data_IF_094854429038
#
_entry.id   IF_094854429038
#
_cell.length_a   1.000
_cell.length_b   1.000
_cell.length_c   1.000
_cell.angle_alpha   90.00
_cell.angle_beta   90.00
_cell.angle_gamma   90.00
#
_symmetry.space_group_name_H-M   'P 1'
#
loop_
_entity.id
_entity.type
_entity.pdbx_description
1 polymer ?
2 non-polymer ?
3 water ?
#
# COMPACT_ATOMS: atom_id res chain seq x y z
N UNK A 1 7.23 2.97 -1.63
CA UNK A 1 8.07 2.56 -2.80
C UNK A 1 8.59 3.74 -3.64
N UNK A 2 8.03 4.94 -3.49
CA UNK A 2 8.29 6.16 -4.28
C UNK A 2 7.75 7.39 -3.52
N UNK A 3 7.97 8.65 -4.00
CA UNK A 3 7.70 9.86 -3.19
C UNK A 3 6.23 10.12 -2.77
N UNK A 4 5.28 9.60 -3.55
CA UNK A 4 3.84 9.64 -3.20
C UNK A 4 3.57 8.78 -1.98
N UNK A 5 4.14 7.59 -1.97
CA UNK A 5 4.07 6.67 -0.82
C UNK A 5 4.74 7.28 0.42
N UNK A 6 5.87 7.97 0.24
CA UNK A 6 6.57 8.68 1.35
C UNK A 6 5.61 9.67 2.05
N UNK A 7 4.95 10.49 1.26
CA UNK A 7 4.02 11.53 1.80
C UNK A 7 2.87 10.82 2.53
N UNK A 8 2.26 9.82 1.85
CA UNK A 8 1.16 9.04 2.45
C UNK A 8 1.54 8.44 3.80
N UNK A 9 2.71 7.80 3.86
CA UNK A 9 3.19 7.16 5.12
C UNK A 9 3.39 8.22 6.21
N UNK A 10 3.91 9.36 5.85
CA UNK A 10 4.11 10.45 6.86
C UNK A 10 2.76 10.84 7.48
N UNK A 11 1.73 10.96 6.66
CA UNK A 11 0.37 11.27 7.16
C UNK A 11 -0.16 10.12 8.00
N UNK A 12 -0.05 8.88 7.56
CA UNK A 12 -0.57 7.75 8.33
C UNK A 12 0.11 7.66 9.70
N UNK A 13 1.43 7.84 9.75
CA UNK A 13 2.25 7.53 10.97
C UNK A 13 1.92 8.55 12.05
N UNK A 14 1.49 9.77 11.72
CA UNK A 14 1.31 10.80 12.73
C UNK A 14 -0.11 11.34 12.79
N UNK A 15 -0.92 11.22 11.75
CA UNK A 15 -2.23 11.93 11.66
C UNK A 15 -3.40 10.96 11.48
N UNK A 16 -3.28 9.68 11.85
CA UNK A 16 -4.44 8.77 11.85
C UNK A 16 -4.58 8.06 13.18
N UNK A 17 -5.84 7.68 13.45
CA UNK A 17 -6.21 6.80 14.59
C UNK A 17 -7.17 5.75 14.01
N UNK A 18 -7.39 4.69 14.77
CA UNK A 18 -8.44 3.72 14.42
C UNK A 18 -9.67 4.15 15.21
N UNK A 19 -10.75 4.49 14.52
CA UNK A 19 -12.04 4.87 15.12
C UNK A 19 -13.03 3.72 15.02
N UNK A 20 -13.72 3.44 16.12
CA UNK A 20 -14.74 2.37 16.17
C UNK A 20 -16.07 2.96 16.64
N UNK A 21 -17.10 2.84 15.81
CA UNK A 21 -18.50 3.18 16.16
C UNK A 21 -19.31 1.87 16.16
N UNK A 22 -20.61 1.98 16.37
CA UNK A 22 -21.52 0.80 16.30
C UNK A 22 -21.65 0.30 14.88
N UNK A 23 -21.20 1.08 13.88
CA UNK A 23 -21.25 0.75 12.45
C UNK A 23 -19.91 0.20 11.95
N UNK A 24 -18.86 0.05 12.76
CA UNK A 24 -17.62 -0.60 12.34
C UNK A 24 -16.35 0.14 12.75
N UNK A 25 -15.22 -0.36 12.32
CA UNK A 25 -13.90 0.25 12.47
C UNK A 25 -13.54 1.02 11.21
N UNK A 26 -13.06 2.26 11.37
CA UNK A 26 -12.73 3.18 10.25
C UNK A 26 -11.32 3.77 10.47
N UNK A 27 -10.59 3.96 9.39
CA UNK A 27 -9.47 4.91 9.35
C UNK A 27 -10.06 6.30 9.67
N UNK A 28 -9.41 7.04 10.58
CA UNK A 28 -9.85 8.41 10.93
C UNK A 28 -8.64 9.32 10.83
N UNK A 29 -8.78 10.38 10.04
CA UNK A 29 -7.75 11.41 9.85
C UNK A 29 -7.91 12.52 10.89
N UNK A 30 -6.83 12.72 11.66
CA UNK A 30 -6.72 13.88 12.55
C UNK A 30 -6.16 15.08 11.81
N UNK A 31 -6.78 16.25 11.92
CA UNK A 31 -6.42 17.41 11.07
C UNK A 31 -5.64 18.45 11.87
N UNK A 32 -6.10 18.79 13.08
CA UNK A 32 -5.36 19.74 13.98
C UNK A 32 -6.03 19.63 15.34
N UNK A 33 -5.29 20.00 16.39
CA UNK A 33 -5.80 20.05 17.78
C UNK A 33 -6.47 18.69 18.07
N UNK A 34 -7.76 18.66 18.45
CA UNK A 34 -8.45 17.37 18.75
C UNK A 34 -9.53 17.15 17.68
N UNK A 35 -9.39 17.73 16.50
CA UNK A 35 -10.39 17.72 15.39
C UNK A 35 -9.95 16.67 14.37
N UNK A 36 -10.87 15.76 14.07
CA UNK A 36 -10.66 14.69 13.08
C UNK A 36 -11.86 14.60 12.14
N UNK A 37 -11.72 13.79 11.11
CA UNK A 37 -12.82 13.53 10.15
C UNK A 37 -13.07 12.05 9.97
N UNK A 38 -14.28 11.73 9.58
CA UNK A 38 -14.72 10.32 9.36
C UNK A 38 -15.87 10.37 8.40
N UNK A 39 -16.14 9.32 7.59
CA UNK A 39 -17.35 9.35 6.77
C UNK A 39 -18.61 9.47 7.62
N UNK A 40 -19.61 10.22 7.12
CA UNK A 40 -20.85 10.43 7.89
C UNK A 40 -21.60 9.10 8.16
N UNK A 41 -21.47 8.13 7.25
CA UNK A 41 -22.14 6.80 7.47
C UNK A 41 -21.54 6.01 8.64
N UNK A 42 -20.45 6.44 9.25
CA UNK A 42 -19.98 5.86 10.53
C UNK A 42 -20.93 6.15 11.67
N UNK A 43 -21.89 7.08 11.54
CA UNK A 43 -22.90 7.44 12.57
C UNK A 43 -22.26 7.67 13.96
N UNK A 44 -21.36 8.65 14.02
CA UNK A 44 -20.69 9.01 15.29
C UNK A 44 -21.74 9.45 16.31
N UNK A 45 -21.64 8.94 17.53
CA UNK A 45 -22.53 9.31 18.63
C UNK A 45 -21.82 10.10 19.69
N UNK A 46 -22.27 9.98 20.93
CA UNK A 46 -21.73 10.74 22.07
C UNK A 46 -20.41 10.16 22.57
N UNK A 47 -20.18 8.88 22.28
CA UNK A 47 -18.96 8.13 22.66
C UNK A 47 -18.43 7.40 21.42
N UNK A 48 -17.10 7.37 21.27
CA UNK A 48 -16.47 6.67 20.14
C UNK A 48 -15.22 5.99 20.73
N UNK A 49 -14.76 4.90 20.13
CA UNK A 49 -13.48 4.26 20.54
C UNK A 49 -12.38 4.76 19.61
N UNK A 50 -11.25 5.20 20.17
CA UNK A 50 -10.11 5.76 19.44
C UNK A 50 -8.88 4.94 19.84
N UNK A 51 -8.35 4.11 18.94
CA UNK A 51 -7.26 3.15 19.28
C UNK A 51 -7.67 2.31 20.50
N UNK A 52 -8.93 1.89 20.54
CA UNK A 52 -9.55 0.97 21.56
C UNK A 52 -9.73 1.66 22.91
N UNK A 53 -9.65 3.00 22.99
CA UNK A 53 -9.88 3.80 24.23
C UNK A 53 -11.26 4.50 24.13
N UNK A 54 -12.12 4.29 25.11
CA UNK A 54 -13.42 4.97 25.20
C UNK A 54 -13.18 6.48 25.26
N UNK A 55 -13.76 7.24 24.33
CA UNK A 55 -13.49 8.69 24.15
C UNK A 55 -14.83 9.45 24.01
N UNK A 56 -15.04 10.47 24.82
CA UNK A 56 -16.22 11.33 24.68
C UNK A 56 -16.08 12.15 23.41
N UNK A 57 -17.20 12.34 22.73
CA UNK A 57 -17.26 13.23 21.54
C UNK A 57 -17.74 14.61 22.00
N UNK A 58 -16.88 15.62 21.86
CA UNK A 58 -17.23 17.00 22.33
C UNK A 58 -18.13 17.65 21.30
N UNK A 59 -18.01 17.32 20.02
CA UNK A 59 -18.84 17.88 18.93
C UNK A 59 -18.75 16.97 17.71
N UNK A 60 -19.84 16.79 16.97
CA UNK A 60 -19.83 16.05 15.69
C UNK A 60 -20.74 16.81 14.72
N UNK A 61 -20.24 17.16 13.54
CA UNK A 61 -21.04 17.92 12.56
C UNK A 61 -20.96 17.25 11.19
N UNK A 62 -22.09 16.77 10.73
CA UNK A 62 -22.24 16.15 9.40
C UNK A 62 -22.32 17.27 8.38
N UNK A 63 -21.30 17.49 7.56
CA UNK A 63 -21.29 18.64 6.63
C UNK A 63 -22.26 18.44 5.48
N UNK A 64 -22.85 19.53 5.04
CA UNK A 64 -23.67 19.64 3.83
C UNK A 64 -23.26 20.89 3.08
N UNK A 65 -23.38 20.91 1.77
CA UNK A 65 -23.08 22.14 0.99
C UNK A 65 -24.24 23.12 1.11
N UNK A 66 -24.03 24.28 0.51
CA UNK A 66 -25.04 25.37 0.65
C UNK A 66 -26.23 25.11 -0.28
N UNK A 67 -26.24 24.06 -1.11
CA UNK A 67 -27.50 23.50 -1.72
C UNK A 67 -28.20 22.58 -0.71
N UNK A 68 -27.69 22.37 0.50
CA UNK A 68 -28.25 21.48 1.55
C UNK A 68 -28.16 20.05 1.02
N UNK A 69 -27.06 19.71 0.36
CA UNK A 69 -26.76 18.34 -0.13
C UNK A 69 -25.65 17.72 0.74
N UNK A 70 -25.79 16.45 1.05
CA UNK A 70 -24.80 15.68 1.81
C UNK A 70 -23.40 15.85 1.19
N UNK A 71 -22.37 16.01 2.04
CA UNK A 71 -20.95 15.94 1.62
C UNK A 71 -20.26 14.68 2.15
N UNK A 72 -20.90 13.91 3.04
CA UNK A 72 -20.41 12.61 3.58
C UNK A 72 -19.16 12.79 4.46
N UNK A 73 -18.85 14.02 4.89
CA UNK A 73 -17.76 14.29 5.87
C UNK A 73 -18.43 14.65 7.20
N UNK A 74 -18.05 13.97 8.27
CA UNK A 74 -18.39 14.38 9.65
C UNK A 74 -17.11 14.87 10.33
N UNK A 75 -17.12 16.10 10.84
CA UNK A 75 -16.00 16.67 11.62
C UNK A 75 -16.28 16.37 13.08
N UNK A 76 -15.32 15.71 13.74
CA UNK A 76 -15.48 15.25 15.14
C UNK A 76 -14.44 15.95 16.00
N UNK A 77 -14.89 16.55 17.11
CA UNK A 77 -13.91 17.02 18.11
C UNK A 77 -13.89 16.01 19.26
N UNK A 78 -12.72 15.47 19.57
CA UNK A 78 -12.55 14.33 20.49
C UNK A 78 -12.07 14.83 21.86
N UNK A 79 -12.61 14.30 22.96
CA UNK A 79 -12.09 14.62 24.33
C UNK A 79 -10.84 13.77 24.59
N UNK A 80 -9.79 14.06 23.85
CA UNK A 80 -8.51 13.30 23.88
C UNK A 80 -7.48 14.16 24.63
N UNK A 81 -6.47 13.50 25.21
CA UNK A 81 -5.45 14.19 26.01
C UNK A 81 -4.23 14.60 25.17
N UNK A 82 -4.30 14.53 23.84
CA UNK A 82 -3.17 14.78 22.95
C UNK A 82 -3.71 15.44 21.69
N UNK A 83 -2.97 16.41 21.15
CA UNK A 83 -3.31 17.07 19.88
C UNK A 83 -2.65 16.36 18.70
N UNK A 84 -3.31 16.46 17.57
CA UNK A 84 -2.74 16.07 16.26
C UNK A 84 -1.76 17.11 15.77
N UNK A 85 -0.72 16.66 15.08
CA UNK A 85 0.08 17.58 14.20
C UNK A 85 -0.87 18.35 13.31
N UNK A 86 -0.72 19.66 13.23
CA UNK A 86 -1.59 20.50 12.37
C UNK A 86 -1.18 20.29 10.91
N UNK A 87 -2.05 19.67 10.10
CA UNK A 87 -1.82 19.42 8.65
C UNK A 87 -2.79 20.24 7.78
N UNK A 88 -3.37 21.31 8.29
CA UNK A 88 -4.31 22.12 7.47
C UNK A 88 -3.61 22.74 6.26
N UNK A 89 -2.30 22.98 6.32
CA UNK A 89 -1.58 23.59 5.17
C UNK A 89 -1.41 22.60 4.02
N UNK A 90 -1.72 21.31 4.21
CA UNK A 90 -1.71 20.31 3.12
C UNK A 90 -3.08 20.16 2.46
N UNK A 91 -4.09 20.89 2.90
CA UNK A 91 -5.46 20.75 2.35
C UNK A 91 -5.59 21.68 1.15
N UNK A 92 -6.22 21.20 0.06
CA UNK A 92 -6.52 22.08 -1.07
C UNK A 92 -7.56 23.15 -0.72
N UNK A 93 -7.48 24.27 -1.41
CA UNK A 93 -8.46 25.35 -1.19
C UNK A 93 -9.67 25.18 -2.10
N UNK A 94 -9.52 24.55 -3.27
CA UNK A 94 -10.63 24.48 -4.25
C UNK A 94 -10.84 23.05 -4.73
N UNK A 95 -12.00 22.83 -5.35
CA UNK A 95 -12.35 21.55 -6.00
C UNK A 95 -11.38 21.41 -7.18
N UNK A 96 -10.86 20.21 -7.44
CA UNK A 96 -9.87 19.99 -8.49
C UNK A 96 -9.80 18.52 -8.85
N UNK A 97 -9.13 18.25 -9.97
CA UNK A 97 -8.67 16.90 -10.38
C UNK A 97 -7.17 16.75 -10.03
N UNK A 98 -6.71 15.51 -9.93
CA UNK A 98 -5.32 15.21 -9.48
C UNK A 98 -4.74 14.06 -10.29
N UNK A 99 -3.42 14.05 -10.41
CA UNK A 99 -2.72 12.83 -10.90
C UNK A 99 -2.08 12.06 -9.75
N UNK A 100 -2.00 10.74 -9.92
CA UNK A 100 -1.06 9.87 -9.21
C UNK A 100 -1.33 9.93 -7.71
N UNK A 101 -2.52 9.58 -7.29
CA UNK A 101 -2.90 9.59 -5.85
C UNK A 101 -2.64 8.23 -5.22
N UNK A 102 -2.53 8.24 -3.89
CA UNK A 102 -2.45 7.03 -3.03
C UNK A 102 -3.63 7.06 -2.06
N UNK A 103 -4.28 5.91 -1.88
CA UNK A 103 -5.31 5.68 -0.85
C UNK A 103 -4.66 4.85 0.24
N UNK A 104 -4.63 5.34 1.47
CA UNK A 104 -3.98 4.68 2.62
C UNK A 104 -4.97 4.37 3.73
N UNK A 105 -4.92 3.15 4.25
CA UNK A 105 -5.87 2.60 5.23
C UNK A 105 -5.11 1.99 6.38
N UNK A 106 -5.60 2.16 7.60
CA UNK A 106 -5.03 1.47 8.76
C UNK A 106 -6.13 1.04 9.73
N UNK A 107 -6.49 -0.25 9.71
CA UNK A 107 -7.49 -0.81 10.65
C UNK A 107 -6.96 -2.16 11.11
N UNK A 108 -7.68 -2.82 12.03
CA UNK A 108 -7.41 -4.24 12.45
C UNK A 108 -7.46 -5.16 11.21
N UNK A 109 -8.38 -4.93 10.31
CA UNK A 109 -8.63 -5.79 9.13
C UNK A 109 -7.54 -5.52 8.09
N UNK A 110 -7.18 -4.25 7.90
CA UNK A 110 -6.23 -3.79 6.84
C UNK A 110 -5.16 -2.88 7.45
N UNK A 111 -4.16 -3.43 8.16
CA UNK A 111 -3.07 -2.65 8.72
C UNK A 111 -2.01 -2.23 7.68
N UNK A 112 -1.57 -0.98 7.71
CA UNK A 112 -0.44 -0.53 6.89
C UNK A 112 -0.71 -0.79 5.41
N UNK A 113 -1.91 -0.51 4.95
CA UNK A 113 -2.33 -0.69 3.57
C UNK A 113 -2.14 0.59 2.77
N UNK A 114 -1.53 0.49 1.59
CA UNK A 114 -1.31 1.62 0.68
C UNK A 114 -1.69 1.22 -0.74
N UNK A 115 -2.45 2.01 -1.47
CA UNK A 115 -2.95 1.63 -2.84
C UNK A 115 -2.65 2.75 -3.82
N UNK A 116 -1.85 2.56 -4.90
CA UNK A 116 -1.71 3.59 -5.92
C UNK A 116 -2.96 3.53 -6.80
N UNK A 117 -3.78 4.57 -6.74
CA UNK A 117 -5.10 4.55 -7.43
C UNK A 117 -5.04 5.28 -8.76
N UNK A 118 -3.96 5.97 -9.13
CA UNK A 118 -3.83 6.69 -10.40
C UNK A 118 -4.54 8.03 -10.39
N UNK A 119 -5.08 8.39 -11.54
CA UNK A 119 -5.76 9.68 -11.78
C UNK A 119 -7.04 9.77 -10.95
N UNK A 120 -7.24 10.96 -10.38
CA UNK A 120 -8.46 11.28 -9.58
C UNK A 120 -9.29 12.33 -10.31
N UNK A 121 -10.55 12.01 -10.61
CA UNK A 121 -11.46 12.92 -11.32
C UNK A 121 -12.31 13.69 -10.28
N UNK A 122 -12.51 14.98 -10.51
CA UNK A 122 -13.60 15.74 -9.86
C UNK A 122 -14.90 15.26 -10.47
N UNK A 123 -15.50 14.27 -9.84
CA UNK A 123 -16.69 13.53 -10.35
C UNK A 123 -17.93 14.36 -10.08
N UNK A 124 -18.01 15.00 -8.93
CA UNK A 124 -19.13 15.89 -8.56
C UNK A 124 -20.23 15.13 -7.87
N UNK A 125 -21.37 14.99 -8.56
CA UNK A 125 -22.57 14.35 -7.96
C UNK A 125 -22.42 12.83 -7.99
N UNK A 126 -22.82 12.18 -6.88
CA UNK A 126 -22.94 10.72 -6.75
C UNK A 126 -24.16 10.41 -5.91
N UNK A 127 -24.92 9.41 -6.34
CA UNK A 127 -25.98 8.79 -5.51
C UNK A 127 -25.33 7.71 -4.67
N UNK A 128 -24.90 8.07 -3.48
CA UNK A 128 -24.10 7.24 -2.59
C UNK A 128 -25.02 6.48 -1.65
N UNK A 129 -25.23 5.18 -1.91
CA UNK A 129 -26.12 4.39 -1.03
C UNK A 129 -27.53 4.96 -1.01
N UNK A 130 -27.99 5.55 -2.09
CA UNK A 130 -29.33 6.20 -2.14
C UNK A 130 -29.34 7.67 -1.73
N UNK A 131 -28.20 8.20 -1.26
CA UNK A 131 -28.12 9.58 -0.75
C UNK A 131 -27.44 10.50 -1.76
N UNK A 132 -28.12 11.52 -2.34
CA UNK A 132 -27.47 12.49 -3.24
C UNK A 132 -26.28 13.15 -2.49
N UNK A 133 -25.12 13.08 -3.08
CA UNK A 133 -23.86 13.56 -2.44
C UNK A 133 -23.10 14.44 -3.43
N UNK A 134 -22.45 15.51 -2.97
CA UNK A 134 -21.66 16.41 -3.82
C UNK A 134 -20.15 16.31 -3.47
N UNK A 135 -19.36 16.96 -4.29
CA UNK A 135 -17.87 17.10 -4.10
C UNK A 135 -17.21 15.73 -4.03
N UNK A 136 -17.63 14.81 -4.88
CA UNK A 136 -17.03 13.46 -4.96
C UNK A 136 -15.87 13.39 -5.95
N UNK A 137 -14.77 12.81 -5.49
CA UNK A 137 -13.60 12.43 -6.30
C UNK A 137 -13.74 10.95 -6.69
N UNK A 138 -13.34 10.61 -7.90
CA UNK A 138 -13.38 9.18 -8.35
C UNK A 138 -12.00 8.73 -8.81
N UNK A 139 -11.71 7.46 -8.53
CA UNK A 139 -10.50 6.76 -9.05
C UNK A 139 -10.93 5.38 -9.54
N UNK A 140 -10.20 4.87 -10.54
CA UNK A 140 -10.54 3.58 -11.20
C UNK A 140 -9.78 2.47 -10.46
N UNK A 141 -10.16 2.18 -9.24
CA UNK A 141 -9.60 1.05 -8.47
C UNK A 141 -10.74 0.29 -7.81
N UNK A 142 -10.71 -1.06 -7.83
CA UNK A 142 -11.72 -1.90 -7.16
C UNK A 142 -11.57 -1.86 -5.63
N UNK A 143 -11.97 -0.73 -5.04
CA UNK A 143 -12.00 -0.57 -3.57
C UNK A 143 -13.07 -1.48 -2.99
N UNK A 144 -12.98 -1.76 -1.70
CA UNK A 144 -14.07 -2.41 -0.93
C UNK A 144 -14.36 -1.55 0.31
N UNK A 145 -15.51 -1.84 0.95
CA UNK A 145 -16.08 -1.15 2.13
C UNK A 145 -15.04 -0.92 3.24
N UNK A 146 -14.13 -1.88 3.48
CA UNK A 146 -13.25 -1.89 4.66
C UNK A 146 -12.26 -0.73 4.69
N UNK A 147 -12.09 -0.04 3.55
CA UNK A 147 -11.12 1.06 3.39
C UNK A 147 -11.83 2.42 3.48
N UNK A 148 -13.11 2.45 3.88
CA UNK A 148 -13.84 3.71 4.12
C UNK A 148 -13.17 4.47 5.29
N UNK A 149 -12.95 5.77 5.09
CA UNK A 149 -12.16 6.62 5.99
C UNK A 149 -10.71 6.70 5.55
N UNK A 150 -10.31 5.86 4.58
CA UNK A 150 -8.94 5.86 4.06
C UNK A 150 -8.58 7.24 3.58
N UNK A 151 -7.30 7.58 3.64
CA UNK A 151 -6.85 8.94 3.30
C UNK A 151 -6.39 8.94 1.86
N UNK A 152 -6.84 9.90 1.07
CA UNK A 152 -6.40 10.09 -0.34
C UNK A 152 -5.41 11.24 -0.39
N UNK A 153 -4.19 10.97 -0.88
CA UNK A 153 -3.11 11.97 -0.92
C UNK A 153 -2.50 12.04 -2.32
N UNK A 154 -1.95 13.18 -2.64
CA UNK A 154 -0.90 13.32 -3.68
C UNK A 154 0.38 13.71 -2.95
N UNK A 155 1.51 13.88 -3.66
CA UNK A 155 2.71 14.48 -3.00
C UNK A 155 2.31 15.87 -2.51
N UNK A 156 2.36 16.09 -1.21
CA UNK A 156 2.19 17.40 -0.61
C UNK A 156 0.74 17.76 -0.39
N UNK A 157 -0.28 16.96 -0.83
CA UNK A 157 -1.69 17.34 -0.54
C UNK A 157 -2.52 16.17 0.00
N UNK A 158 -3.33 16.48 1.01
CA UNK A 158 -4.36 15.56 1.57
C UNK A 158 -5.68 15.99 0.96
N UNK A 159 -6.22 15.17 0.04
CA UNK A 159 -7.31 15.70 -0.86
C UNK A 159 -8.67 15.10 -0.53
N UNK A 160 -8.77 14.04 0.24
CA UNK A 160 -10.09 13.40 0.45
C UNK A 160 -10.03 12.23 1.39
N UNK A 161 -11.21 11.74 1.75
CA UNK A 161 -11.38 10.47 2.51
C UNK A 161 -12.32 9.56 1.72
N UNK A 162 -11.90 8.30 1.63
CA UNK A 162 -12.67 7.26 0.90
C UNK A 162 -14.05 7.03 1.55
N UNK A 163 -15.13 7.02 0.74
CA UNK A 163 -16.50 6.88 1.29
C UNK A 163 -17.30 5.78 0.57
N UNK A 164 -16.84 5.25 -0.55
CA UNK A 164 -17.64 4.20 -1.21
C UNK A 164 -17.05 3.71 -2.51
N UNK A 165 -17.79 2.81 -3.18
CA UNK A 165 -17.35 2.31 -4.49
C UNK A 165 -18.45 1.48 -5.13
N UNK A 166 -18.23 1.08 -6.38
CA UNK A 166 -19.29 0.35 -7.14
C UNK A 166 -18.72 -0.99 -7.63
N UNK A 167 -17.59 -1.44 -7.12
CA UNK A 167 -16.95 -2.70 -7.55
C UNK A 167 -15.78 -2.46 -8.48
N UNK A 168 -15.81 -1.47 -9.37
CA UNK A 168 -14.71 -1.15 -10.30
C UNK A 168 -14.10 0.23 -10.01
N UNK A 169 -14.88 1.16 -9.45
CA UNK A 169 -14.42 2.55 -9.12
C UNK A 169 -14.56 2.77 -7.60
N UNK A 170 -13.69 3.66 -7.06
CA UNK A 170 -13.78 4.15 -5.67
C UNK A 170 -14.09 5.62 -5.68
N UNK A 171 -14.68 6.06 -4.58
CA UNK A 171 -15.18 7.44 -4.42
C UNK A 171 -14.75 7.98 -3.06
N UNK A 172 -14.24 9.22 -3.12
CA UNK A 172 -13.81 9.93 -1.91
C UNK A 172 -14.56 11.24 -1.78
N UNK A 173 -14.83 11.66 -0.57
CA UNK A 173 -15.32 13.03 -0.28
C UNK A 173 -14.14 13.98 -0.23
N UNK A 174 -14.24 15.11 -0.92
CA UNK A 174 -13.19 16.14 -0.86
C UNK A 174 -12.95 16.63 0.55
N UNK A 175 -11.69 16.95 0.83
CA UNK A 175 -11.33 17.81 1.99
C UNK A 175 -10.90 19.16 1.42
N UNK A 176 -11.47 20.21 1.98
CA UNK A 176 -11.15 21.59 1.62
C UNK A 176 -10.67 22.34 2.87
N UNK A 177 -9.69 23.25 2.67
CA UNK A 177 -9.15 24.07 3.77
C UNK A 177 -10.28 24.78 4.53
N UNK A 178 -11.29 25.26 3.81
CA UNK A 178 -12.40 26.05 4.40
C UNK A 178 -13.24 25.26 5.39
N UNK A 179 -13.19 23.92 5.40
CA UNK A 179 -13.92 23.15 6.40
C UNK A 179 -13.31 23.31 7.82
N UNK A 180 -12.03 23.71 7.94
CA UNK A 180 -11.23 23.63 9.21
C UNK A 180 -10.65 24.98 9.65
N UNK A 181 -11.25 26.08 9.22
CA UNK A 181 -11.06 27.44 9.81
C UNK A 181 -11.70 27.41 11.22
N UNK A 182 -10.99 27.96 12.21
CA UNK A 182 -11.34 27.94 13.67
C UNK A 182 -11.73 29.37 14.11
N UNK B 2 -8.63 -10.46 3.51
CA UNK B 2 -8.94 -11.75 4.22
C UNK B 2 -7.75 -12.30 5.02
N UNK B 3 -7.51 -13.65 4.99
CA UNK B 3 -6.23 -14.24 5.41
C UNK B 3 -5.04 -13.91 4.48
N UNK B 4 -5.30 -13.23 3.35
CA UNK B 4 -4.26 -12.69 2.44
C UNK B 4 -3.35 -11.72 3.17
N UNK B 5 -3.87 -10.84 4.02
CA UNK B 5 -3.03 -9.90 4.84
C UNK B 5 -2.28 -10.63 5.95
N UNK B 6 -2.87 -11.62 6.63
CA UNK B 6 -2.14 -12.48 7.60
C UNK B 6 -0.92 -13.10 6.90
N UNK B 7 -1.16 -13.72 5.75
CA UNK B 7 -0.10 -14.45 5.03
C UNK B 7 1.02 -13.48 4.63
N UNK B 8 0.66 -12.35 4.05
CA UNK B 8 1.67 -11.36 3.62
C UNK B 8 2.47 -10.94 4.85
N UNK B 9 1.84 -10.67 6.00
CA UNK B 9 2.57 -10.22 7.21
C UNK B 9 3.51 -11.30 7.72
N UNK B 10 3.08 -12.57 7.68
CA UNK B 10 3.87 -13.74 8.13
C UNK B 10 5.16 -13.85 7.30
N UNK B 11 5.01 -13.68 5.99
CA UNK B 11 6.20 -13.72 5.10
C UNK B 11 7.10 -12.49 5.30
N UNK B 12 6.50 -11.32 5.49
CA UNK B 12 7.24 -10.07 5.78
C UNK B 12 8.09 -10.27 7.04
N UNK B 13 7.46 -10.67 8.14
CA UNK B 13 8.10 -10.70 9.48
C UNK B 13 9.27 -11.67 9.50
N UNK B 14 9.06 -12.88 9.04
CA UNK B 14 10.08 -13.94 9.22
C UNK B 14 11.02 -14.08 8.01
N UNK B 15 10.59 -13.70 6.80
CA UNK B 15 11.32 -14.04 5.57
C UNK B 15 11.78 -12.84 4.77
N UNK B 16 11.61 -11.60 5.21
CA UNK B 16 12.00 -10.44 4.39
C UNK B 16 13.03 -9.62 5.16
N UNK B 17 14.18 -9.33 4.54
CA UNK B 17 15.26 -8.47 5.08
C UNK B 17 15.51 -7.28 4.19
N UNK B 18 16.26 -6.29 4.68
CA UNK B 18 16.63 -5.11 3.87
C UNK B 18 18.04 -5.39 3.30
N UNK B 19 18.18 -5.51 1.99
CA UNK B 19 19.48 -5.71 1.34
C UNK B 19 19.96 -4.39 0.74
N UNK B 20 21.24 -4.05 0.91
CA UNK B 20 21.79 -2.81 0.31
C UNK B 20 23.02 -3.21 -0.51
N UNK B 21 22.94 -2.88 -1.78
CA UNK B 21 24.03 -3.04 -2.77
C UNK B 21 24.60 -1.65 -3.09
N UNK B 22 25.53 -1.62 -4.04
CA UNK B 22 26.07 -0.36 -4.58
C UNK B 22 24.92 0.51 -5.10
N UNK B 23 23.77 -0.06 -5.48
CA UNK B 23 22.65 0.71 -6.08
C UNK B 23 21.65 1.22 -5.02
N UNK B 24 21.77 0.81 -3.79
CA UNK B 24 20.86 1.20 -2.71
C UNK B 24 20.10 0.03 -2.12
N UNK B 25 18.87 0.29 -1.62
CA UNK B 25 18.15 -0.68 -0.77
C UNK B 25 17.06 -1.39 -1.59
N UNK B 26 16.98 -2.70 -1.31
CA UNK B 26 16.03 -3.61 -1.98
C UNK B 26 15.38 -4.45 -0.90
N UNK B 27 14.06 -4.69 -1.05
CA UNK B 27 13.35 -5.74 -0.31
C UNK B 27 13.89 -7.12 -0.74
N UNK B 28 14.41 -7.90 0.17
CA UNK B 28 15.02 -9.22 -0.15
C UNK B 28 14.17 -10.29 0.53
N UNK B 29 13.88 -11.37 -0.21
CA UNK B 29 13.17 -12.54 0.32
C UNK B 29 14.17 -13.65 0.61
N UNK B 30 14.24 -14.07 1.87
CA UNK B 30 14.93 -15.30 2.24
C UNK B 30 14.07 -16.52 2.05
N UNK B 31 14.60 -17.55 1.41
CA UNK B 31 13.78 -18.71 0.95
C UNK B 31 14.03 -19.93 1.84
N UNK B 32 15.27 -20.24 2.13
CA UNK B 32 15.63 -21.37 3.05
C UNK B 32 17.11 -21.27 3.37
N UNK B 33 17.57 -21.90 4.46
CA UNK B 33 19.02 -21.88 4.81
C UNK B 33 19.55 -20.44 4.72
N UNK B 34 20.64 -20.19 3.96
CA UNK B 34 21.20 -18.81 3.77
C UNK B 34 20.98 -18.38 2.31
N UNK B 35 19.91 -18.84 1.70
CA UNK B 35 19.60 -18.61 0.27
C UNK B 35 18.47 -17.60 0.19
N UNK B 36 18.69 -16.54 -0.59
CA UNK B 36 17.73 -15.42 -0.74
C UNK B 36 17.67 -15.03 -2.21
N UNK B 37 16.66 -14.25 -2.54
CA UNK B 37 16.48 -13.69 -3.89
C UNK B 37 16.31 -12.18 -3.88
N UNK B 38 16.73 -11.56 -4.98
CA UNK B 38 16.78 -10.10 -5.16
C UNK B 38 16.70 -9.89 -6.65
N UNK B 39 16.12 -8.77 -7.16
CA UNK B 39 16.14 -8.51 -8.61
C UNK B 39 17.58 -8.42 -9.15
N UNK B 40 17.78 -8.92 -10.36
CA UNK B 40 19.13 -8.91 -10.99
C UNK B 40 19.64 -7.46 -11.14
N UNK B 41 18.75 -6.49 -11.34
CA UNK B 41 19.17 -5.08 -11.50
C UNK B 41 19.78 -4.52 -10.23
N UNK B 42 19.71 -5.21 -9.07
CA UNK B 42 20.33 -4.71 -7.81
C UNK B 42 21.87 -4.75 -7.89
N UNK B 43 22.40 -5.50 -8.83
CA UNK B 43 23.88 -5.52 -9.10
C UNK B 43 24.62 -6.01 -7.86
N UNK B 44 24.28 -7.19 -7.38
CA UNK B 44 24.92 -7.81 -6.22
C UNK B 44 26.40 -8.02 -6.49
N UNK B 45 27.23 -7.61 -5.52
CA UNK B 45 28.69 -7.80 -5.59
C UNK B 45 29.19 -8.90 -4.70
N UNK B 46 30.41 -8.73 -4.22
CA UNK B 46 31.09 -9.68 -3.31
C UNK B 46 30.56 -9.50 -1.89
N UNK B 47 30.17 -8.27 -1.56
CA UNK B 47 29.72 -7.84 -0.20
C UNK B 47 28.34 -7.23 -0.38
N UNK B 48 27.46 -7.51 0.56
CA UNK B 48 26.11 -6.88 0.64
C UNK B 48 25.84 -6.50 2.10
N UNK B 49 24.95 -5.52 2.31
CA UNK B 49 24.46 -5.22 3.68
C UNK B 49 23.09 -5.86 3.86
N UNK B 50 22.93 -6.60 4.94
CA UNK B 50 21.65 -7.28 5.32
C UNK B 50 21.23 -6.68 6.67
N UNK B 51 20.13 -5.93 6.69
CA UNK B 51 19.71 -5.20 7.92
C UNK B 51 20.91 -4.40 8.47
N UNK B 52 21.65 -3.75 7.58
CA UNK B 52 22.77 -2.80 7.86
C UNK B 52 24.01 -3.55 8.34
N UNK B 53 24.06 -4.88 8.26
CA UNK B 53 25.23 -5.72 8.60
C UNK B 53 26.00 -6.08 7.33
N UNK B 54 27.28 -5.72 7.29
CA UNK B 54 28.21 -6.12 6.18
C UNK B 54 28.24 -7.65 6.12
N UNK B 55 27.92 -8.24 4.95
CA UNK B 55 27.73 -9.70 4.77
C UNK B 55 28.39 -10.19 3.47
N UNK B 56 29.28 -11.17 3.56
CA UNK B 56 29.92 -11.73 2.35
C UNK B 56 28.83 -12.45 1.57
N UNK B 57 28.82 -12.26 0.25
CA UNK B 57 27.97 -13.07 -0.69
C UNK B 57 28.83 -14.23 -1.19
N UNK B 58 28.51 -15.44 -0.76
CA UNK B 58 29.31 -16.62 -1.12
C UNK B 58 29.08 -17.00 -2.57
N UNK B 59 27.88 -16.74 -3.09
CA UNK B 59 27.50 -17.15 -4.46
C UNK B 59 26.36 -16.26 -4.92
N UNK B 60 26.41 -15.86 -6.18
CA UNK B 60 25.29 -15.13 -6.84
C UNK B 60 25.06 -15.76 -8.21
N UNK B 61 23.80 -16.05 -8.50
CA UNK B 61 23.39 -16.62 -9.79
C UNK B 61 22.29 -15.78 -10.41
N UNK B 62 22.59 -15.12 -11.52
CA UNK B 62 21.60 -14.34 -12.28
C UNK B 62 20.83 -15.31 -13.17
N UNK B 63 19.62 -15.68 -12.76
CA UNK B 63 18.89 -16.83 -13.34
C UNK B 63 18.47 -16.55 -14.80
N UNK B 64 18.59 -17.58 -15.60
CA UNK B 64 18.16 -17.63 -17.01
C UNK B 64 17.47 -18.97 -17.23
N UNK B 65 16.49 -19.02 -18.12
CA UNK B 65 15.76 -20.29 -18.38
C UNK B 65 16.50 -21.11 -19.43
N UNK B 66 15.89 -22.21 -19.82
CA UNK B 66 16.51 -23.18 -20.76
C UNK B 66 16.51 -22.65 -22.20
N UNK B 67 15.82 -21.54 -22.52
CA UNK B 67 15.95 -20.82 -23.79
C UNK B 67 17.13 -19.82 -23.70
N UNK B 68 17.86 -19.82 -22.57
CA UNK B 68 18.98 -18.88 -22.28
C UNK B 68 18.46 -17.44 -22.30
N UNK B 69 17.29 -17.23 -21.70
CA UNK B 69 16.64 -15.92 -21.57
C UNK B 69 16.64 -15.50 -20.09
N UNK B 70 16.93 -14.23 -19.86
CA UNK B 70 16.90 -13.61 -18.53
C UNK B 70 15.57 -13.84 -17.83
N UNK B 71 15.65 -14.11 -16.52
CA UNK B 71 14.45 -14.16 -15.62
C UNK B 71 14.41 -12.99 -14.61
N UNK B 72 15.47 -12.20 -14.50
CA UNK B 72 15.58 -11.01 -13.63
C UNK B 72 15.60 -11.37 -12.13
N UNK B 73 15.77 -12.63 -11.78
CA UNK B 73 15.98 -13.08 -10.36
C UNK B 73 17.44 -13.40 -10.19
N UNK B 74 18.04 -12.91 -9.13
CA UNK B 74 19.38 -13.34 -8.68
C UNK B 74 19.21 -14.13 -7.39
N UNK B 75 19.72 -15.37 -7.37
CA UNK B 75 19.74 -16.21 -6.16
C UNK B 75 21.08 -15.96 -5.47
N UNK B 76 21.07 -15.61 -4.21
CA UNK B 76 22.33 -15.38 -3.43
C UNK B 76 22.44 -16.37 -2.28
N UNK B 77 23.69 -16.75 -1.95
CA UNK B 77 24.04 -17.57 -0.76
C UNK B 77 24.87 -16.66 0.14
N UNK B 78 24.36 -16.38 1.34
CA UNK B 78 24.90 -15.38 2.27
C UNK B 78 25.77 -16.06 3.33
N UNK B 79 26.89 -15.42 3.68
CA UNK B 79 27.74 -15.85 4.83
C UNK B 79 27.18 -15.23 6.12
N UNK B 80 26.12 -15.84 6.69
CA UNK B 80 25.52 -15.35 7.97
C UNK B 80 25.04 -16.56 8.78
N UNK B 81 25.04 -16.42 10.11
CA UNK B 81 24.70 -17.53 11.02
C UNK B 81 23.22 -17.85 10.96
N UNK B 82 22.38 -16.82 10.90
CA UNK B 82 20.91 -16.98 10.85
C UNK B 82 20.52 -17.80 9.63
N UNK B 83 19.57 -18.71 9.83
CA UNK B 83 18.94 -19.48 8.76
C UNK B 83 17.51 -18.96 8.55
N UNK B 84 17.09 -18.83 7.30
CA UNK B 84 15.73 -18.38 6.94
C UNK B 84 14.76 -19.54 7.17
N UNK B 85 13.59 -19.22 7.74
CA UNK B 85 12.45 -20.17 7.80
C UNK B 85 12.16 -20.69 6.39
N UNK B 86 12.18 -22.01 6.20
CA UNK B 86 11.99 -22.63 4.86
C UNK B 86 10.57 -22.34 4.37
N UNK B 87 10.42 -21.70 3.20
CA UNK B 87 9.11 -21.38 2.57
C UNK B 87 9.00 -21.96 1.16
N UNK B 88 9.88 -22.93 0.84
CA UNK B 88 9.85 -23.55 -0.52
C UNK B 88 8.49 -24.18 -0.81
N UNK B 89 7.80 -24.70 0.20
CA UNK B 89 6.47 -25.30 0.01
C UNK B 89 5.38 -24.30 -0.35
N UNK B 90 5.62 -22.98 -0.25
CA UNK B 90 4.64 -21.96 -0.67
C UNK B 90 4.89 -21.45 -2.09
N UNK B 91 5.93 -22.01 -2.75
CA UNK B 91 6.26 -21.54 -4.12
C UNK B 91 5.44 -22.32 -5.12
N UNK B 92 4.83 -21.66 -6.11
CA UNK B 92 4.12 -22.34 -7.19
C UNK B 92 5.03 -23.29 -7.97
N UNK B 93 4.45 -24.44 -8.35
CA UNK B 93 5.16 -25.39 -9.21
C UNK B 93 5.14 -24.98 -10.67
N UNK B 94 4.09 -24.27 -11.09
CA UNK B 94 3.89 -23.88 -12.51
C UNK B 94 3.52 -22.40 -12.62
N UNK B 95 3.62 -21.88 -13.83
CA UNK B 95 3.16 -20.53 -14.22
C UNK B 95 1.64 -20.47 -14.10
N UNK B 96 1.13 -19.34 -13.63
CA UNK B 96 -0.33 -19.18 -13.38
C UNK B 96 -0.72 -17.70 -13.33
N UNK B 97 -2.02 -17.44 -13.44
CA UNK B 97 -2.67 -16.14 -13.14
C UNK B 97 -3.18 -16.24 -11.70
N UNK B 98 -3.36 -15.09 -11.03
CA UNK B 98 -3.76 -15.03 -9.61
C UNK B 98 -4.72 -13.87 -9.35
N UNK B 99 -5.48 -13.99 -8.25
CA UNK B 99 -6.37 -12.91 -7.77
C UNK B 99 -5.95 -12.47 -6.36
N UNK B 100 -6.27 -11.21 -6.06
CA UNK B 100 -6.28 -10.73 -4.66
C UNK B 100 -4.84 -10.78 -4.14
N UNK B 101 -3.88 -10.39 -4.96
CA UNK B 101 -2.45 -10.43 -4.54
C UNK B 101 -2.08 -9.19 -3.73
N UNK B 102 -1.03 -9.33 -2.92
CA UNK B 102 -0.47 -8.25 -2.07
C UNK B 102 1.02 -8.16 -2.38
N UNK B 103 1.48 -6.96 -2.59
CA UNK B 103 2.91 -6.63 -2.74
C UNK B 103 3.39 -6.03 -1.43
N UNK B 104 4.40 -6.62 -0.79
CA UNK B 104 4.90 -6.22 0.55
C UNK B 104 6.33 -5.65 0.45
N UNK B 105 6.43 -4.35 0.76
CA UNK B 105 7.69 -3.55 0.67
C UNK B 105 8.32 -3.43 2.05
N UNK B 106 9.64 -3.59 2.11
CA UNK B 106 10.36 -3.47 3.38
C UNK B 106 11.75 -2.89 3.13
N UNK B 107 11.92 -1.61 3.45
CA UNK B 107 13.23 -0.91 3.37
C UNK B 107 13.37 -0.01 4.59
N UNK B 108 14.48 0.70 4.71
CA UNK B 108 14.68 1.65 5.83
C UNK B 108 13.66 2.77 5.68
N UNK B 109 13.36 3.21 4.46
CA UNK B 109 12.41 4.32 4.15
C UNK B 109 10.96 3.86 4.27
N UNK B 110 10.68 2.58 3.96
CA UNK B 110 9.29 2.03 3.86
C UNK B 110 9.25 0.73 4.66
N UNK B 111 9.17 0.79 6.01
CA UNK B 111 9.16 -0.43 6.81
C UNK B 111 7.76 -1.05 6.71
N UNK B 112 7.56 -2.34 6.64
CA UNK B 112 6.13 -2.78 6.77
C UNK B 112 5.07 -1.99 5.94
N UNK B 113 5.09 -1.97 4.59
CA UNK B 113 4.09 -1.37 3.68
C UNK B 113 3.42 -2.46 2.81
N UNK B 114 2.10 -2.59 2.78
CA UNK B 114 1.33 -3.66 2.09
C UNK B 114 0.47 -3.02 1.00
N UNK B 115 0.67 -3.40 -0.26
CA UNK B 115 0.00 -2.80 -1.42
C UNK B 115 -0.87 -3.85 -2.06
N UNK B 116 -2.20 -3.81 -1.92
CA UNK B 116 -3.09 -4.78 -2.55
C UNK B 116 -3.17 -4.45 -4.04
N UNK B 117 -2.48 -5.23 -4.83
CA UNK B 117 -2.41 -4.98 -6.30
C UNK B 117 -3.57 -5.67 -7.02
N UNK B 118 -4.07 -6.79 -6.45
CA UNK B 118 -5.31 -7.45 -6.89
C UNK B 118 -4.98 -8.44 -7.96
N UNK B 119 -5.55 -8.22 -9.16
CA UNK B 119 -5.45 -9.20 -10.26
C UNK B 119 -4.02 -9.22 -10.85
N UNK B 120 -3.48 -10.43 -10.93
CA UNK B 120 -2.10 -10.67 -11.47
C UNK B 120 -2.22 -11.59 -12.70
N UNK B 121 -1.72 -11.11 -13.83
CA UNK B 121 -1.71 -11.88 -15.10
C UNK B 121 -0.35 -12.54 -15.31
N UNK B 122 -0.31 -13.77 -15.79
CA UNK B 122 0.87 -14.35 -16.47
C UNK B 122 1.09 -13.60 -17.79
N UNK B 123 1.91 -12.56 -17.78
CA UNK B 123 2.14 -11.61 -18.90
C UNK B 123 3.14 -12.26 -19.87
N UNK B 124 4.13 -12.99 -19.34
CA UNK B 124 5.15 -13.72 -20.07
C UNK B 124 6.34 -12.88 -20.49
N UNK B 125 6.45 -12.56 -21.78
CA UNK B 125 7.63 -11.89 -22.37
C UNK B 125 7.56 -10.41 -22.10
N UNK B 126 8.68 -9.81 -21.68
CA UNK B 126 8.81 -8.36 -21.50
C UNK B 126 10.21 -7.94 -21.91
N UNK B 127 10.32 -6.85 -22.68
CA UNK B 127 11.63 -6.20 -22.92
C UNK B 127 11.84 -5.25 -21.75
N UNK B 128 12.62 -5.68 -20.76
CA UNK B 128 12.84 -4.93 -19.51
C UNK B 128 14.16 -4.14 -19.56
N UNK B 129 14.06 -2.82 -19.78
CA UNK B 129 15.27 -1.98 -19.93
C UNK B 129 16.17 -2.42 -21.07
N UNK B 130 15.59 -2.98 -22.11
CA UNK B 130 16.33 -3.45 -23.29
C UNK B 130 16.69 -4.92 -23.23
N UNK B 131 16.47 -5.62 -22.11
CA UNK B 131 16.78 -7.06 -21.94
C UNK B 131 15.53 -7.92 -22.13
N UNK B 132 15.50 -8.84 -23.11
CA UNK B 132 14.40 -9.80 -23.24
C UNK B 132 14.29 -10.63 -21.95
N UNK B 133 13.08 -10.70 -21.38
CA UNK B 133 12.84 -11.34 -20.07
C UNK B 133 11.61 -12.24 -20.17
N UNK B 134 11.68 -13.39 -19.51
CA UNK B 134 10.57 -14.36 -19.46
C UNK B 134 9.90 -14.37 -18.07
N UNK B 135 8.74 -15.03 -18.02
CA UNK B 135 7.99 -15.40 -16.77
C UNK B 135 7.63 -14.13 -15.98
N UNK B 136 7.20 -13.08 -16.66
CA UNK B 136 6.75 -11.83 -15.99
C UNK B 136 5.27 -11.93 -15.62
N UNK B 137 4.97 -11.62 -14.36
CA UNK B 137 3.61 -11.36 -13.83
C UNK B 137 3.31 -9.88 -13.91
N UNK B 138 2.07 -9.48 -14.27
CA UNK B 138 1.73 -8.07 -14.43
C UNK B 138 0.49 -7.76 -13.57
N UNK B 139 0.55 -6.60 -12.95
CA UNK B 139 -0.61 -6.03 -12.20
C UNK B 139 -0.70 -4.54 -12.53
N UNK B 140 -1.90 -3.98 -12.33
CA UNK B 140 -2.04 -2.52 -12.47
C UNK B 140 -1.19 -1.87 -11.41
N UNK B 141 -0.50 -0.78 -11.73
CA UNK B 141 0.41 -0.06 -10.82
C UNK B 141 0.62 1.33 -11.38
N UNK B 142 -0.41 2.20 -11.27
CA UNK B 142 -0.45 3.46 -12.02
C UNK B 142 0.35 4.58 -11.39
N UNK B 143 1.62 4.29 -11.15
CA UNK B 143 2.57 5.17 -10.48
C UNK B 143 3.97 4.78 -10.96
N UNK B 144 4.89 5.72 -10.88
CA UNK B 144 6.31 5.43 -11.23
C UNK B 144 6.99 5.12 -9.88
N UNK B 145 7.11 3.84 -9.54
CA UNK B 145 7.75 3.36 -8.29
C UNK B 145 9.28 3.30 -8.47
N UNK B 146 10.02 3.31 -7.36
CA UNK B 146 11.48 3.17 -7.36
C UNK B 146 11.93 1.71 -7.49
N UNK B 147 13.21 1.48 -7.32
CA UNK B 147 13.85 0.19 -7.63
C UNK B 147 13.65 -0.86 -6.52
N UNK B 148 13.19 -0.49 -5.32
CA UNK B 148 13.41 -1.30 -4.11
C UNK B 148 12.63 -2.63 -4.23
N UNK B 149 11.51 -2.62 -4.93
CA UNK B 149 10.70 -3.84 -5.15
C UNK B 149 10.03 -4.35 -3.88
N UNK B 150 9.72 -5.65 -3.84
CA UNK B 150 8.84 -6.20 -2.83
C UNK B 150 8.37 -7.58 -3.17
N UNK B 151 7.77 -8.25 -2.21
CA UNK B 151 7.36 -9.67 -2.34
C UNK B 151 5.92 -9.70 -2.71
N UNK B 152 5.53 -10.53 -3.70
CA UNK B 152 4.11 -10.64 -4.14
C UNK B 152 3.58 -11.98 -3.62
N UNK B 153 2.46 -11.90 -2.87
CA UNK B 153 1.81 -13.07 -2.24
C UNK B 153 0.33 -13.11 -2.59
N UNK B 154 -0.19 -14.33 -2.56
CA UNK B 154 -1.67 -14.56 -2.47
C UNK B 154 -1.91 -15.33 -1.18
N UNK B 155 -3.14 -15.65 -0.84
CA UNK B 155 -3.34 -16.55 0.33
C UNK B 155 -2.64 -17.87 -0.03
N UNK B 156 -1.66 -18.27 0.74
CA UNK B 156 -1.03 -19.57 0.64
C UNK B 156 0.14 -19.63 -0.30
N UNK B 157 0.41 -18.60 -1.13
CA UNK B 157 1.51 -18.74 -2.12
C UNK B 157 2.39 -17.49 -2.14
N UNK B 158 3.69 -17.73 -2.25
CA UNK B 158 4.71 -16.67 -2.56
C UNK B 158 5.03 -16.72 -4.06
N UNK B 159 4.49 -15.78 -4.83
CA UNK B 159 4.40 -15.98 -6.30
C UNK B 159 5.50 -15.22 -7.05
N UNK B 160 6.11 -14.19 -6.51
CA UNK B 160 7.04 -13.39 -7.33
C UNK B 160 7.67 -12.29 -6.52
N UNK B 161 8.64 -11.63 -7.13
CA UNK B 161 9.27 -10.41 -6.56
C UNK B 161 9.18 -9.31 -7.60
N UNK B 162 8.86 -8.08 -7.18
CA UNK B 162 8.66 -6.93 -8.08
C UNK B 162 10.00 -6.52 -8.73
N UNK B 163 10.01 -6.42 -10.05
CA UNK B 163 11.26 -6.11 -10.79
C UNK B 163 11.16 -4.83 -11.61
N UNK B 164 9.98 -4.24 -11.85
CA UNK B 164 9.89 -3.04 -12.69
C UNK B 164 8.49 -2.55 -12.93
N UNK B 165 8.35 -1.60 -13.84
CA UNK B 165 7.01 -1.10 -14.20
C UNK B 165 7.10 -0.01 -15.24
N UNK B 166 5.96 0.40 -15.83
CA UNK B 166 5.97 1.35 -16.99
C UNK B 166 5.09 2.57 -16.68
N UNK B 167 4.74 2.80 -15.41
CA UNK B 167 3.90 3.93 -14.92
C UNK B 167 2.40 3.63 -14.94
N UNK B 168 1.98 2.58 -15.62
CA UNK B 168 0.60 2.08 -15.69
C UNK B 168 0.52 0.69 -15.07
N UNK B 169 1.56 -0.13 -15.36
CA UNK B 169 1.59 -1.54 -14.96
C UNK B 169 2.83 -1.79 -14.15
N UNK B 170 2.75 -2.74 -13.22
CA UNK B 170 3.89 -3.26 -12.43
C UNK B 170 4.17 -4.69 -12.86
N UNK B 171 5.46 -5.03 -12.75
CA UNK B 171 5.97 -6.34 -13.27
C UNK B 171 6.74 -7.04 -12.15
N UNK B 172 6.46 -8.31 -11.97
CA UNK B 172 7.14 -9.21 -11.03
C UNK B 172 7.74 -10.38 -11.75
N UNK B 173 8.90 -10.84 -11.34
CA UNK B 173 9.50 -12.11 -11.80
C UNK B 173 8.86 -13.25 -11.02
N UNK B 174 8.42 -14.30 -11.71
CA UNK B 174 7.79 -15.47 -11.06
C UNK B 174 8.84 -16.14 -10.19
N UNK B 175 8.42 -16.65 -9.02
CA UNK B 175 9.21 -17.61 -8.25
C UNK B 175 8.58 -18.99 -8.46
N UNK B 176 9.40 -19.97 -8.82
CA UNK B 176 8.92 -21.34 -9.05
C UNK B 176 9.70 -22.26 -8.15
N UNK B 177 9.04 -23.35 -7.72
CA UNK B 177 9.63 -24.29 -6.77
C UNK B 177 10.95 -24.91 -7.32
N UNK B 178 10.94 -25.18 -8.62
CA UNK B 178 12.11 -25.81 -9.28
C UNK B 178 13.37 -24.94 -9.22
N UNK B 179 13.27 -23.64 -8.92
CA UNK B 179 14.49 -22.81 -8.89
C UNK B 179 15.36 -23.17 -7.67
N UNK B 180 14.77 -23.83 -6.64
CA UNK B 180 15.40 -24.06 -5.32
C UNK B 180 15.42 -25.53 -4.91
N UNK B 181 15.16 -26.44 -5.84
CA UNK B 181 15.35 -27.91 -5.65
C UNK B 181 16.85 -28.26 -5.84
X LIG C 1 -17.24 -1.36 -3.10
X LIG C 1 -16.82 -0.36 -2.07
X LIG C 1 -17.42 -0.20 -0.92
X LIG C 1 -16.69 0.75 -0.25
X LIG C 1 -15.71 1.16 -0.98
X LIG C 1 -15.78 0.47 -2.13
#
# INVERSE_FOLDING_TARGET
>A
MGPGFDFAQAIMKKNTVIARTEKGEFTMLGVYDRVAVIPTHASVGEIIYINDVETRVLDACALRDLTDTNLEITIVKLDRNQKFRDIRHFLPRCEDDYNDAVLSVHTSKFPNMYIPVGQVTNYGFLNLGGTPTHRILMYNFPTRAGQCGGVVTTTGKVIGIHVGGNGAQGFAAMLLHSYFTD
>B
MGPGFDFAQAIMKKNTVIARTEKGEFTMLGVYDRVAVIPTHASVGEIIYINDVETRVLDACALRDLTDTNLEITIVKLDRNQKFRDIRHFLPRCEDDYNDAVLSVHTSKFPNMYIPVGQVTNYGFLNLGGTPTHRILMYNFPTRAGQCGGVVTTTGKVIGIHVGGNGAQGFAAMLLHSYFTD
>C hetero
1 XJM C01 C02 N03 N04 N05 N06
#
